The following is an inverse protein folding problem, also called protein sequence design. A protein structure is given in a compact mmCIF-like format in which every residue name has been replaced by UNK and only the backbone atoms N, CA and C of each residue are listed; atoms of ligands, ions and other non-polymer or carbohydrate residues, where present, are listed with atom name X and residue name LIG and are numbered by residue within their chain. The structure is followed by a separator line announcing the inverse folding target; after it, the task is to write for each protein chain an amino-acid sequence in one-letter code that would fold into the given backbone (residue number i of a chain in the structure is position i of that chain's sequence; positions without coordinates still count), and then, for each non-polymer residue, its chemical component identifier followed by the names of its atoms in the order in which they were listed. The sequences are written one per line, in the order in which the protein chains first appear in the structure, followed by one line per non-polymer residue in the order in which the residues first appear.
data_IF_843157546321
#
_entry.id   IF_843157546321
#
_cell.length_a   1.000
_cell.length_b   1.000
_cell.length_c   1.000
_cell.angle_alpha   90.00
_cell.angle_beta   90.00
_cell.angle_gamma   90.00
#
_symmetry.space_group_name_H-M   'P 1'
#
loop_
_entity.id
_entity.type
_entity.pdbx_description
1 polymer ?
#
# COMPACT_ATOMS: atom_id res chain seq x y z
N UNK A 1 -4.92 2.07 37.77
CA UNK A 1 -4.62 1.32 36.44
C UNK A 1 -3.81 2.36 35.71
N UNK A 2 -3.12 3.41 35.10
CA UNK A 2 -2.36 4.27 34.21
C UNK A 2 -1.17 4.08 34.85
N UNK A 3 -0.83 3.66 36.13
CA UNK A 3 0.11 3.74 36.95
C UNK A 3 1.16 2.25 36.76
N UNK A 4 0.13 0.96 36.84
CA UNK A 4 0.62 -0.58 36.46
C UNK A 4 0.67 -0.59 34.98
N UNK A 5 0.40 0.18 34.01
CA UNK A 5 0.44 0.26 32.58
C UNK A 5 2.06 0.73 32.34
N UNK A 6 2.80 2.00 33.24
CA UNK A 6 3.57 2.06 32.67
C UNK A 6 4.97 1.97 33.36
N UNK A 7 4.47 1.00 34.51
CA UNK A 7 5.62 -0.34 35.43
C UNK A 7 5.96 -0.70 34.30
N UNK A 8 5.02 -1.71 33.31
CA UNK A 8 4.64 -2.90 32.94
C UNK A 8 5.40 -2.56 31.43
N UNK A 9 5.53 -1.17 31.51
CA UNK A 9 6.16 -0.82 29.93
C UNK A 9 7.69 -0.69 30.24
N UNK A 10 8.09 0.28 31.42
CA UNK A 10 9.38 0.50 32.02
C UNK A 10 9.89 -0.89 32.35
N UNK A 11 9.52 -2.15 32.64
CA UNK A 11 9.93 -3.69 32.72
C UNK A 11 10.18 -4.15 31.55
N UNK A 12 9.33 -3.63 30.36
CA UNK A 12 9.52 -3.65 29.01
C UNK A 12 10.44 -3.36 28.16
N UNK A 13 10.92 -1.86 28.52
CA UNK A 13 12.07 -1.23 28.48
C UNK A 13 13.33 -1.78 28.67
N UNK A 14 13.64 -1.64 30.14
CA UNK A 14 14.70 -1.99 30.59
C UNK A 14 15.14 -3.32 30.33
N UNK A 15 14.01 -4.70 29.89
CA UNK A 15 14.41 -5.69 29.43
C UNK A 15 14.57 -5.90 28.16
N UNK A 16 14.56 -4.75 27.27
CA UNK A 16 15.16 -4.29 25.75
C UNK A 16 16.32 -3.24 25.95
N UNK A 17 16.43 -3.05 26.38
CA UNK A 17 18.03 -2.05 26.57
C UNK A 17 19.01 -2.78 27.82
N UNK A 18 18.86 -3.17 28.89
CA UNK A 18 19.75 -4.10 29.57
C UNK A 18 20.20 -5.33 28.93
N UNK A 19 19.08 -6.29 28.38
CA UNK A 19 19.72 -7.51 28.03
C UNK A 19 19.55 -7.70 26.37
N UNK A 20 20.53 -8.47 26.08
CA UNK A 20 20.57 -8.59 24.32
C UNK A 20 19.53 -9.79 24.58
N UNK A 21 18.53 -9.77 24.10
CA UNK A 21 17.27 -10.57 23.80
C UNK A 21 17.33 -11.43 22.55
N UNK A 22 16.86 -12.63 22.44
CA UNK A 22 17.37 -13.10 21.13
C UNK A 22 16.43 -12.88 20.33
N UNK A 23 17.39 -12.78 18.89
CA UNK A 23 16.27 -11.76 17.96
C UNK A 23 14.78 -12.34 17.60
N UNK A 24 13.68 -13.22 18.02
CA UNK A 24 12.77 -13.89 18.09
C UNK A 24 11.91 -13.05 19.32
N UNK A 25 12.73 -13.02 20.48
CA UNK A 25 12.14 -12.44 21.67
C UNK A 25 12.12 -11.11 21.23
N UNK A 26 13.03 -10.96 21.06
CA UNK A 26 13.18 -9.06 20.83
C UNK A 26 12.32 -8.57 20.13
N UNK A 27 11.62 -8.99 18.99
CA UNK A 27 10.60 -8.97 17.95
C UNK A 27 9.54 -8.96 18.88
N UNK A 28 9.08 -9.48 19.28
CA UNK A 28 7.70 -10.05 20.09
C UNK A 28 7.86 -8.71 21.43
N UNK A 29 8.70 -8.81 22.15
CA UNK A 29 8.77 -7.28 23.04
C UNK A 29 8.44 -5.99 22.34
N UNK A 30 9.26 -6.14 21.14
CA UNK A 30 9.09 -4.63 20.74
C UNK A 30 7.65 -4.34 20.22
N UNK A 31 6.98 -5.68 19.62
CA UNK A 31 5.45 -5.51 19.37
C UNK A 31 4.73 -5.38 20.68
N UNK A 32 4.74 -5.52 21.74
CA UNK A 32 4.51 -5.74 23.13
C UNK A 32 4.85 -4.42 23.35
N UNK A 33 5.82 -3.74 23.43
CA UNK A 33 6.34 -2.11 23.94
C UNK A 33 5.27 -1.27 22.80
N UNK A 34 5.33 -1.50 21.52
CA UNK A 34 4.29 -0.58 20.63
C UNK A 34 2.32 -0.73 21.11
N UNK A 35 2.17 -1.86 21.63
CA UNK A 35 0.87 -1.61 22.11
C UNK A 35 0.58 -0.84 23.17
N UNK A 36 2.10 -1.15 24.47
CA UNK A 36 1.69 -0.82 25.53
C UNK A 36 1.88 0.93 25.04
N UNK A 37 2.44 1.12 24.23
CA UNK A 37 2.54 2.65 23.86
C UNK A 37 1.73 3.64 23.14
N UNK A 38 0.53 2.42 22.84
CA UNK A 38 -0.87 3.17 22.78
C UNK A 38 -1.74 3.48 24.45
N UNK A 39 -0.84 3.03 25.12
CA UNK A 39 -2.34 2.97 26.36
C UNK A 39 -1.61 3.80 27.81
N UNK A 40 -0.44 4.31 27.41
CA UNK A 40 0.33 4.88 28.42
C UNK A 40 0.82 6.55 27.46
N UNK A 41 0.84 7.29 28.48
CA UNK A 41 0.86 8.81 27.90
C UNK A 41 2.37 9.13 27.42
N UNK A 42 2.43 9.42 25.96
CA UNK A 42 3.65 9.93 25.30
C UNK A 42 5.08 10.65 26.60
N UNK A 43 5.93 9.91 26.55
CA UNK A 43 7.23 10.77 27.27
C UNK A 43 7.82 11.22 26.29
N UNK A 44 8.59 12.34 26.37
CA UNK A 44 9.13 13.79 25.08
C UNK A 44 10.32 12.90 24.69
N UNK A 45 11.08 11.73 24.97
CA UNK A 45 11.80 11.29 24.78
C UNK A 45 11.74 9.65 24.04
N UNK A 46 10.59 8.91 24.14
CA UNK A 46 10.60 7.83 23.79
C UNK A 46 10.55 7.08 22.15
N UNK A 47 11.75 6.46 21.66
CA UNK A 47 11.63 6.10 20.54
C UNK A 47 11.12 5.58 19.69
N UNK A 48 9.94 4.76 20.26
CA UNK A 48 8.65 3.62 20.06
C UNK A 48 7.66 4.70 19.56
N UNK A 49 7.74 5.43 20.26
CA UNK A 49 6.68 6.68 20.40
C UNK A 49 6.92 7.81 18.77
N UNK A 50 8.36 8.33 19.08
CA UNK A 50 8.64 9.10 17.67
C UNK A 50 8.70 8.29 16.34
N UNK A 51 8.94 6.99 16.48
CA UNK A 51 8.87 5.71 15.52
C UNK A 51 7.55 5.41 14.66
N UNK A 52 6.64 5.20 15.75
CA UNK A 52 5.34 5.01 15.39
C UNK A 52 4.40 6.80 14.73
N UNK A 53 5.15 7.74 15.30
CA UNK A 53 4.41 8.92 14.48
C UNK A 53 5.38 9.02 13.18
N UNK A 54 6.28 8.80 13.16
CA UNK A 54 6.76 8.62 11.68
C UNK A 54 5.91 7.36 11.18
N UNK A 55 5.69 6.56 11.16
CA UNK A 55 4.91 5.57 10.76
C UNK A 55 4.09 6.02 10.00
N UNK A 56 2.55 6.78 11.02
CA UNK A 56 1.27 7.31 11.19
C UNK A 56 1.54 8.42 10.07
N UNK A 57 2.75 9.01 9.75
CA UNK A 57 2.61 10.01 8.62
C UNK A 57 3.19 9.75 7.68
N UNK A 58 3.81 8.57 7.39
CA UNK A 58 3.92 7.49 6.47
C UNK A 58 2.95 6.92 5.68
N UNK A 59 2.15 6.27 6.30
CA UNK A 59 0.62 5.96 5.91
C UNK A 59 0.06 6.81 5.34
N UNK A 60 -0.03 7.73 5.80
CA UNK A 60 -0.89 9.43 5.26
C UNK A 60 -0.50 9.49 4.08
N UNK A 61 0.84 9.68 3.32
CA UNK A 61 1.36 9.51 2.45
C UNK A 61 1.69 8.41 1.77
N UNK A 62 1.68 7.26 1.87
CA UNK A 62 1.30 6.53 1.08
C UNK A 62 -0.23 6.40 0.43
N UNK A 63 -1.12 6.72 1.20
CA UNK A 63 -2.22 6.97 0.91
C UNK A 63 -2.82 7.85 0.00
N UNK A 64 -2.11 9.28 0.18
CA UNK A 64 -2.02 10.33 -0.76
C UNK A 64 -1.66 10.04 -2.19
N UNK A 65 -0.59 9.39 -1.99
CA UNK A 65 0.18 8.76 -3.20
C UNK A 65 -0.29 7.85 -4.09
N UNK A 66 -0.95 6.98 -3.52
CA UNK A 66 -1.54 6.26 -4.04
C UNK A 66 -3.01 6.02 -4.96
N UNK A 67 -3.41 7.25 -4.37
CA UNK A 67 -5.09 8.71 -5.25
C UNK A 67 -4.32 8.95 -6.07
N UNK A 68 -3.17 9.31 -5.97
CA UNK A 68 -2.43 10.40 -6.92
C UNK A 68 -2.36 9.55 -8.33
N UNK A 69 -1.28 8.20 -7.68
CA UNK A 69 -0.89 7.47 -9.26
C UNK A 69 -1.99 6.75 -9.80
N UNK A 70 -2.98 6.84 -8.92
CA UNK A 70 -4.34 6.01 -9.59
C UNK A 70 -4.72 6.82 -10.51
N UNK A 71 -5.21 8.08 -10.28
CA UNK A 71 -5.97 8.95 -10.88
C UNK A 71 -4.76 9.41 -12.40
N UNK A 72 -3.53 9.86 -12.01
CA UNK A 72 -2.39 9.89 -13.23
C UNK A 72 -2.98 8.52 -14.29
N UNK A 73 -2.45 7.11 -13.78
CA UNK A 73 -2.82 6.50 -14.70
C UNK A 73 -4.16 5.98 -14.90
N UNK A 74 -5.00 6.39 -14.12
CA UNK A 74 -6.37 6.33 -15.59
C UNK A 74 -6.76 7.57 -16.56
N UNK A 75 -6.04 8.66 -16.11
CA UNK A 75 -6.13 9.75 -17.25
C UNK A 75 -5.28 9.11 -18.21
N UNK A 76 -3.87 8.68 -18.02
CA UNK A 76 -3.21 8.20 -18.96
C UNK A 76 -3.66 6.97 -19.86
N UNK A 77 -4.37 6.13 -19.31
CA UNK A 77 -4.71 4.85 -20.17
C UNK A 77 -6.12 5.14 -20.49
N UNK A 78 -7.04 6.15 -20.17
CA UNK A 78 -8.05 6.74 -21.16
C UNK A 78 -7.63 7.57 -22.42
N UNK A 79 -6.46 8.90 -22.13
CA UNK A 79 -5.85 9.41 -23.60
C UNK A 79 -5.33 8.16 -24.55
N UNK A 80 -4.74 7.09 -23.90
CA UNK A 80 -3.94 6.34 -24.69
C UNK A 80 -5.37 5.50 -25.83
N UNK A 81 -6.47 5.48 -25.14
CA UNK A 81 -7.46 4.85 -25.55
C UNK A 81 -8.10 5.68 -26.63
N UNK A 82 -8.55 6.95 -25.89
CA UNK A 82 -9.07 8.20 -26.94
C UNK A 82 -8.19 8.27 -28.05
N UNK A 83 -6.53 8.05 -27.85
CA UNK A 83 -5.98 8.35 -29.15
C UNK A 83 -5.82 7.00 -30.19
N UNK A 84 -6.16 6.31 -29.61
CA UNK A 84 -6.70 4.52 -30.34
C UNK A 84 -7.78 4.86 -30.99
N UNK A 85 -8.72 5.36 -30.61
CA UNK A 85 -10.14 5.40 -30.75
C UNK A 85 -9.72 6.10 -32.13
N UNK A 86 -9.55 7.30 -31.85
CA UNK A 86 -9.06 8.45 -32.83
C UNK A 86 -8.21 8.36 -34.67
N UNK A 87 -6.95 7.50 -34.26
CA UNK A 87 -6.13 6.63 -34.91
C UNK A 87 -6.80 5.79 -35.60
N UNK A 88 -7.87 4.87 -35.50
CA UNK A 88 -8.76 3.99 -36.01
C UNK A 88 -9.84 4.60 -36.46
N UNK A 89 -10.15 5.50 -37.22
CA UNK A 89 -11.35 6.06 -37.75
C UNK A 89 -12.07 4.15 -38.19
N UNK A 90 -12.81 4.08 -37.55
CA UNK A 90 -14.02 2.68 -38.24
C UNK A 90 -14.83 3.17 -39.44
N UNK A 91 -14.07 3.06 -40.00
CA UNK A 91 -14.85 3.12 -42.17
C UNK A 91 -15.38 2.14 -41.93
N UNK A 92 -16.50 1.84 -42.76
CA UNK A 92 -17.42 1.09 -43.11
C UNK A 92 -16.75 -0.38 -44.38
N UNK A 93 -15.27 0.26 -44.51
CA UNK A 93 -14.90 -0.71 -45.43
C UNK A 93 -13.91 -1.90 -44.36
N UNK A 94 -13.46 -1.03 -43.10
CA UNK A 94 -12.75 -2.16 -42.52
C UNK A 94 -13.69 -3.32 -41.95
N UNK A 95 -14.90 -2.73 -41.60
CA UNK A 95 -16.38 -3.97 -41.09
C UNK A 95 -16.40 -5.02 -42.40
N UNK A 96 -16.79 -4.43 -43.77
CA UNK A 96 -16.85 -5.02 -44.43
C UNK A 96 -15.45 -6.29 -44.37
N UNK A 97 -14.74 -5.59 -44.11
CA UNK A 97 -13.28 -6.50 -44.74
C UNK A 97 -13.11 -7.65 -43.49
N UNK A 98 -13.35 -7.34 -42.63
CA UNK A 98 -13.80 -8.10 -41.40
C UNK A 98 -14.33 -9.62 -41.50
N UNK A 99 -15.76 -9.00 -42.23
CA UNK A 99 -16.52 -9.34 -42.30
C UNK A 99 -16.33 -10.61 -43.57
N UNK A 100 -15.13 -10.19 -44.75
CA UNK A 100 -15.38 -10.62 -45.66
C UNK A 100 -14.48 -11.97 -44.94
N UNK A 101 -13.29 -11.73 -44.21
CA UNK A 101 -12.61 -12.93 -43.42
C UNK A 101 -13.38 -13.73 -42.69
N UNK A 102 -13.95 -13.20 -41.89
CA UNK A 102 -14.97 -14.20 -41.36
C UNK A 102 -15.64 -15.40 -41.98
N UNK A 103 -15.98 -15.15 -43.50
CA UNK A 103 -16.67 -15.31 -44.25
C UNK A 103 -16.11 -16.61 -44.94
N UNK A 104 -14.61 -15.96 -44.94
CA UNK A 104 -13.57 -16.64 -45.70
C UNK A 104 -12.91 -18.03 -44.90
N UNK A 105 -12.88 -17.77 -43.86
CA UNK A 105 -12.34 -18.50 -42.63
C UNK A 105 -13.85 -19.39 -42.40
N UNK A 106 -14.74 -19.34 -42.54
CA UNK A 106 -15.95 -20.34 -42.18
C UNK A 106 -16.02 -20.78 -43.68
N UNK A 107 -15.66 -20.52 -44.61
CA UNK A 107 -15.92 -21.72 -46.23
C UNK A 107 -14.65 -22.72 -46.03
N UNK A 108 -13.42 -21.96 -45.81
CA UNK A 108 -12.41 -22.67 -45.76
C UNK A 108 -12.06 -23.86 -44.02
N UNK A 109 -13.21 -24.23 -43.76
CA UNK A 109 -13.19 -25.25 -42.59
C UNK A 109 -12.03 -25.44 -41.69
N UNK A 110 -11.78 -24.73 -40.11
CA UNK A 110 -11.25 -25.86 -39.17
C UNK A 110 -12.36 -26.26 -38.65
#
# INVERSE_FOLDING_TARGET
MKEKKEELYNMGFSLATEYNLPHGVGRENKQLLELLSVQVQPRPNDVYWMRRRRMERMKRFVKIWGVFTLVCTTVDGLQMLSKEIRLKPRNGLDDFNDWCYMKHDWWNGR
#
